data_IF_797607204380
#
_entry.id   IF_797607204380
#
_cell.length_a   1.000
_cell.length_b   1.000
_cell.length_c   1.000
_cell.angle_alpha   90.00
_cell.angle_beta   90.00
_cell.angle_gamma   90.00
#
_symmetry.space_group_name_H-M   'P 1'
#
loop_
_entity.id
_entity.type
_entity.pdbx_description
1 polymer ?
#
# COMPACT_ATOMS: atom_id res chain seq x y z
N UNK A 1 -0.14 1.23 -30.72
CA UNK A 1 -0.02 0.29 -29.36
C UNK A 1 0.92 1.06 -28.08
N UNK A 2 0.33 1.54 -27.08
CA UNK A 2 1.03 2.23 -26.03
C UNK A 2 1.77 1.17 -25.54
N UNK A 3 3.71 1.05 -25.01
CA UNK A 3 3.85 0.22 -24.34
C UNK A 3 3.80 0.15 -22.88
N UNK A 4 4.20 -0.74 -22.05
CA UNK A 4 4.26 -1.19 -20.78
C UNK A 4 5.42 0.15 -20.46
N UNK A 5 6.07 0.54 -21.04
CA UNK A 5 6.96 1.68 -20.48
C UNK A 5 6.56 3.23 -20.66
N UNK A 6 5.90 3.41 -21.76
CA UNK A 6 5.00 4.79 -21.93
C UNK A 6 3.97 4.55 -21.37
N UNK A 7 3.15 3.63 -20.60
CA UNK A 7 2.55 3.65 -19.69
C UNK A 7 2.92 4.19 -18.57
N UNK A 8 3.85 3.43 -17.95
CA UNK A 8 4.76 3.56 -15.88
C UNK A 8 5.07 4.93 -16.57
N UNK A 9 5.90 5.34 -17.23
CA UNK A 9 6.18 7.05 -17.14
C UNK A 9 5.06 8.24 -16.98
N UNK A 10 3.73 7.35 -18.06
CA UNK A 10 2.44 8.45 -18.06
C UNK A 10 2.04 8.28 -15.99
N UNK A 11 1.94 7.24 -16.10
CA UNK A 11 1.27 6.86 -14.44
C UNK A 11 1.95 7.58 -13.22
N UNK A 12 3.30 7.67 -13.41
CA UNK A 12 4.52 7.93 -12.56
C UNK A 12 4.27 9.80 -12.67
N UNK A 13 4.80 10.16 -13.37
CA UNK A 13 4.69 11.83 -14.21
C UNK A 13 2.66 12.29 -13.52
N UNK A 14 1.94 11.65 -13.51
CA UNK A 14 0.68 11.90 -12.42
C UNK A 14 0.32 11.54 -11.35
N UNK A 15 1.80 11.20 -10.13
CA UNK A 15 1.76 11.14 -9.04
C UNK A 15 1.83 12.93 -8.75
N UNK A 16 0.79 13.03 -8.09
CA UNK A 16 0.54 14.45 -7.03
C UNK A 16 1.86 14.85 -6.06
N UNK A 17 2.72 15.20 -6.35
CA UNK A 17 4.14 15.75 -5.86
C UNK A 17 3.48 16.56 -4.26
N UNK A 18 2.51 17.33 -4.56
CA UNK A 18 2.28 17.73 -3.14
C UNK A 18 2.12 16.96 -1.81
N UNK A 19 1.50 15.52 -1.98
CA UNK A 19 1.22 14.61 -1.28
C UNK A 19 2.37 13.96 -0.21
N UNK A 20 3.54 14.41 -0.94
CA UNK A 20 5.04 13.60 -0.30
C UNK A 20 5.89 14.88 -0.20
N UNK A 21 5.47 16.49 -0.46
CA UNK A 21 6.26 17.67 -0.11
C UNK A 21 5.75 17.44 1.88
N UNK A 22 7.16 17.35 2.21
CA UNK A 22 7.10 17.40 3.93
C UNK A 22 6.30 16.33 4.54
N UNK A 23 6.35 15.21 3.90
CA UNK A 23 5.98 14.25 4.26
C UNK A 23 6.39 13.76 5.96
N UNK A 24 7.71 13.97 5.76
CA UNK A 24 8.25 13.12 7.15
C UNK A 24 8.05 13.67 7.87
N UNK A 25 7.57 14.81 7.98
CA UNK A 25 7.42 15.66 8.81
C UNK A 25 6.02 15.81 9.40
N UNK A 26 4.89 15.35 9.02
CA UNK A 26 3.69 14.83 9.16
C UNK A 26 3.67 13.81 9.69
N UNK A 27 2.22 13.63 10.76
CA UNK A 27 1.56 12.53 11.38
C UNK A 27 0.83 12.24 10.28
N UNK A 28 0.52 10.78 10.32
CA UNK A 28 -0.40 9.63 8.95
C UNK A 28 -1.60 10.35 9.37
N UNK A 29 -2.20 10.45 10.15
CA UNK A 29 -3.54 10.98 10.83
C UNK A 29 -3.77 12.32 9.79
N UNK A 30 -2.51 13.39 9.59
CA UNK A 30 -2.40 14.51 9.68
C UNK A 30 -2.93 14.62 7.90
N UNK A 31 -2.74 13.99 6.81
CA UNK A 31 -2.43 13.71 5.55
C UNK A 31 -3.94 12.19 5.03
N UNK A 32 -3.73 11.49 6.39
CA UNK A 32 -5.04 10.57 5.64
C UNK A 32 -6.07 10.13 6.67
N UNK A 33 -7.10 9.97 6.26
CA UNK A 33 -7.78 9.38 7.00
C UNK A 33 -8.01 7.75 7.35
N UNK A 34 -8.39 7.35 8.59
CA UNK A 34 -7.85 5.97 8.88
C UNK A 34 -8.74 5.12 8.10
N UNK A 35 -9.67 5.03 7.59
CA UNK A 35 -9.78 4.38 6.08
C UNK A 35 -9.35 4.13 4.82
N UNK A 36 -8.73 5.48 4.65
CA UNK A 36 -7.06 5.37 3.79
C UNK A 36 -6.13 4.90 4.59
N UNK A 37 -5.87 5.05 5.37
CA UNK A 37 -5.03 4.54 6.03
C UNK A 37 -5.03 2.75 5.82
N UNK A 38 -5.86 1.87 5.68
CA UNK A 38 -6.57 0.75 6.10
C UNK A 38 -5.88 0.63 4.62
N UNK A 39 -6.64 0.92 3.44
CA UNK A 39 -7.03 1.00 2.23
C UNK A 39 -5.38 1.22 1.42
N UNK A 40 -4.46 1.62 2.38
CA UNK A 40 -2.84 1.80 1.75
C UNK A 40 -2.38 0.50 2.67
N UNK A 41 -2.92 0.00 3.41
CA UNK A 41 -1.69 -1.05 4.25
C UNK A 41 -2.34 -2.44 3.52
N UNK A 42 -3.69 -2.45 2.84
CA UNK A 42 -3.86 -3.33 1.73
C UNK A 42 -3.03 -3.28 0.63
N UNK A 43 -2.73 -2.22 -0.05
CA UNK A 43 -1.72 -1.93 -0.86
C UNK A 43 -0.26 -2.41 -1.06
N UNK A 44 -0.19 -2.13 0.30
CA UNK A 44 1.54 -2.64 0.77
C UNK A 44 1.51 -3.76 0.82
N UNK A 45 0.40 -4.88 1.24
CA UNK A 45 0.52 -6.42 1.64
C UNK A 45 0.38 -7.05 0.31
N UNK A 46 -0.81 -6.26 -0.20
CA UNK A 46 -0.45 -6.93 -2.02
C UNK A 46 0.32 -6.93 -3.03
N UNK A 47 1.40 -6.06 -2.53
CA UNK A 47 2.48 -5.67 -3.41
C UNK A 47 3.30 -6.48 -2.56
N UNK A 48 3.71 -6.96 -1.26
CA UNK A 48 4.75 -7.88 -0.48
C UNK A 48 4.45 -9.18 -0.49
N UNK A 49 2.86 -9.60 -1.31
CA UNK A 49 2.64 -10.77 -1.66
C UNK A 49 3.21 -11.03 -3.05
N UNK A 50 2.90 -9.91 -4.22
CA UNK A 50 3.36 -10.66 -5.59
C UNK A 50 4.24 -10.45 -5.42
N UNK A 51 5.67 -9.88 -5.01
CA UNK A 51 7.19 -9.94 -4.71
C UNK A 51 7.40 -11.56 -4.05
N UNK A 52 6.50 -11.76 -2.86
CA UNK A 52 6.74 -13.03 -2.17
C UNK A 52 6.26 -14.46 -3.41
N UNK A 53 5.26 -13.71 -4.35
CA UNK A 53 4.90 -15.15 -5.23
C UNK A 53 6.33 -15.34 -6.47
N UNK A 54 7.17 -13.87 -6.63
CA UNK A 54 7.78 -14.24 -7.62
C UNK A 54 9.19 -15.16 -7.12
N UNK A 55 9.52 -14.47 -5.66
CA UNK A 55 11.24 -15.10 -4.86
C UNK A 55 10.32 -16.44 -4.97
N UNK A 56 9.25 -17.03 -4.60
CA UNK A 56 8.61 -18.40 -4.19
C UNK A 56 9.07 -19.12 -5.71
N UNK A 57 9.11 -18.42 -7.01
CA UNK A 57 9.20 -18.57 -8.28
C UNK A 57 10.83 -19.28 -8.40
N UNK A 58 11.79 -17.83 -8.38
CA UNK A 58 12.92 -18.22 -8.41
C UNK A 58 13.47 -18.33 -7.06
N UNK A 59 12.91 -19.38 -6.40
CA UNK A 59 13.54 -19.90 -4.98
C UNK A 59 14.88 -18.93 -4.15
N UNK A 60 14.15 -18.05 -4.37
CA UNK A 60 14.72 -16.34 -3.10
C UNK A 60 14.40 -16.67 -1.87
N UNK A 61 14.76 -16.25 -0.84
CA UNK A 61 14.05 -16.33 0.09
C UNK A 61 13.64 -14.90 0.89
N UNK A 62 14.05 -13.75 0.50
CA UNK A 62 13.50 -12.66 0.81
C UNK A 62 14.84 -11.84 -0.04
N UNK A 63 13.87 -10.54 -0.18
CA UNK A 63 14.74 -9.23 -0.66
C UNK A 63 14.43 -8.13 -0.06
N UNK A 64 15.59 -6.79 0.10
CA UNK A 64 15.18 -5.38 0.68
C UNK A 64 13.98 -5.22 -0.61
N UNK A 65 12.90 -4.35 0.07
CA UNK A 65 11.90 -3.08 -0.38
C UNK A 65 13.12 -2.37 -1.90
N UNK A 66 14.29 -2.26 -1.38
CA UNK A 66 14.88 -1.25 -2.59
C UNK A 66 15.11 -2.12 -4.16
N UNK A 67 14.93 -3.29 -3.49
CA UNK A 67 15.58 -4.70 -4.67
C UNK A 67 14.72 -4.49 -5.94
N UNK A 68 15.34 -4.20 -6.99
CA UNK A 68 14.20 -3.68 -8.40
C UNK A 68 14.29 -5.42 -8.84
N UNK A 69 13.14 -5.96 -8.88
CA UNK A 69 12.86 -6.94 -9.28
C UNK A 69 13.32 -7.31 -11.02
N UNK A 70 13.41 -6.31 -11.98
CA UNK A 70 14.45 -6.58 -13.23
C UNK A 70 15.31 -6.61 -12.60
N UNK A 71 16.19 -6.23 -11.91
CA UNK A 71 17.73 -6.68 -11.58
C UNK A 71 18.10 -7.86 -11.09
N UNK A 72 17.06 -8.88 -10.61
CA UNK A 72 16.71 -9.91 -9.91
C UNK A 72 16.69 -10.86 -11.09
N UNK A 73 15.43 -10.49 -11.97
CA UNK A 73 15.71 -11.92 -13.17
C UNK A 73 16.64 -11.44 -14.25
N UNK A 74 17.03 -9.92 -14.59
CA UNK A 74 18.00 -9.51 -15.62
C UNK A 74 19.37 -8.78 -14.87
N UNK A 75 20.53 -9.71 -14.36
CA UNK A 75 21.19 -9.14 -13.99
C UNK A 75 21.96 -7.98 -15.04
N UNK A 76 22.11 -8.23 -16.21
CA UNK A 76 23.02 -7.27 -16.93
C UNK A 76 21.83 -5.76 -17.58
N UNK A 77 20.64 -5.56 -16.66
CA UNK A 77 19.88 -4.66 -17.13
C UNK A 77 20.21 -3.12 -16.15
N UNK A 78 20.65 -2.28 -17.22
CA UNK A 78 21.12 -1.24 -16.91
C UNK A 78 20.61 -0.19 -15.77
N UNK A 79 21.29 -0.18 -14.77
CA UNK A 79 20.13 0.66 -13.51
C UNK A 79 19.90 2.38 -14.20
N UNK A 80 18.62 2.50 -14.23
CA UNK A 80 18.27 3.78 -14.08
C UNK A 80 18.83 4.98 -13.17
N UNK A 81 19.82 5.29 -13.15
CA UNK A 81 20.35 6.60 -12.07
C UNK A 81 18.87 7.57 -11.46
N UNK A 82 19.06 8.51 -10.90
CA UNK A 82 18.08 9.57 -10.51
C UNK A 82 18.22 10.92 -11.82
N UNK A 83 19.31 11.20 -12.14
CA UNK A 83 19.21 11.89 -12.91
C UNK A 83 18.33 11.85 -14.35
N UNK A 84 18.89 10.69 -14.88
CA UNK A 84 17.78 10.29 -15.98
C UNK A 84 16.32 9.80 -15.49
N UNK A 85 16.16 9.41 -14.36
CA UNK A 85 14.64 9.25 -13.77
C UNK A 85 14.12 10.62 -13.76
N UNK A 86 14.96 11.81 -13.22
CA UNK A 86 14.36 12.97 -13.08
C UNK A 86 13.97 13.68 -14.51
N UNK A 87 14.62 13.28 -15.34
CA UNK A 87 14.66 13.72 -16.95
C UNK A 87 13.15 12.87 -17.84
N UNK A 88 13.37 11.94 -16.98
CA UNK A 88 11.64 10.89 -17.44
C UNK A 88 10.71 11.41 -16.53
N UNK A 89 11.04 11.77 -15.69
CA UNK A 89 9.62 11.65 -14.79
C UNK A 89 10.16 13.02 -13.30
N UNK A 90 9.56 14.39 -14.17
CA UNK A 90 10.33 15.83 -13.21
C UNK A 90 9.57 15.93 -12.24
N UNK A 91 8.34 15.49 -11.93
CA UNK A 91 7.41 15.49 -10.80
C UNK A 91 7.75 14.78 -9.57
N UNK A 92 8.69 13.63 -9.74
CA UNK A 92 9.96 12.93 -9.01
C UNK A 92 10.90 14.01 -7.78
N UNK A 93 11.46 15.04 -8.64
CA UNK A 93 12.73 15.58 -8.29
C UNK A 93 12.37 16.19 -6.76
N UNK A 94 11.30 17.26 -6.56
CA UNK A 94 10.77 17.89 -4.96
C UNK A 94 10.61 16.94 -4.04
N UNK A 95 10.05 14.97 -4.63
CA UNK A 95 9.81 14.38 -3.48
C UNK A 95 11.17 14.06 -2.67
N UNK A 96 11.02 14.29 -1.29
CA UNK A 96 12.07 14.01 -0.24
C UNK A 96 11.69 12.77 0.06
N UNK A 97 11.44 11.58 -0.63
CA UNK A 97 10.98 9.82 -0.48
C UNK A 97 12.19 9.55 -1.41
N UNK A 98 13.36 8.92 -0.85
CA UNK A 98 14.09 7.65 -1.79
C UNK A 98 13.72 6.73 -1.99
N UNK A 99 12.60 6.38 -1.24
CA UNK A 99 12.14 4.93 -1.22
C UNK A 99 10.98 4.88 -2.66
N UNK A 100 10.26 6.09 -2.37
CA UNK A 100 9.76 6.11 -3.66
C UNK A 100 9.82 6.22 -4.98
N UNK A 101 11.25 7.09 -5.62
CA UNK A 101 12.00 7.82 -6.44
C UNK A 101 12.67 5.92 -6.72
N UNK A 102 12.91 5.05 -5.74
CA UNK A 102 13.39 3.74 -6.12
C UNK A 102 12.62 2.53 -6.45
N UNK A 103 11.57 2.76 -6.03
CA UNK A 103 9.91 2.29 -6.36
C UNK A 103 9.83 2.29 -7.97
N UNK A 104 9.57 4.05 -7.97
CA UNK A 104 9.11 4.12 -9.35
C UNK A 104 10.22 4.20 -10.53
N UNK A 105 11.59 4.08 -9.98
CA UNK A 105 12.52 3.94 -11.03
C UNK A 105 12.70 2.10 -11.62
N UNK A 106 12.81 1.46 -10.66
CA UNK A 106 12.32 -0.16 -10.63
C UNK A 106 11.22 -0.84 -11.54
N UNK A 107 9.86 0.14 -11.00
CA UNK A 107 8.97 -0.02 -11.92
C UNK A 107 9.20 0.33 -13.32
N UNK A 108 9.62 1.35 -13.74
CA UNK A 108 9.94 2.06 -15.23
C UNK A 108 10.83 0.70 -15.53
N UNK A 109 11.83 -0.29 -14.97
CA UNK A 109 12.63 -1.17 -15.39
C UNK A 109 11.63 -2.42 -15.75
N UNK A 110 11.20 -2.56 -14.90
CA UNK A 110 9.96 -3.72 -15.04
C UNK A 110 9.03 -3.50 -16.06
N UNK A 111 8.73 -2.47 -16.72
CA UNK A 111 8.14 -2.03 -17.64
C UNK A 111 8.82 -2.51 -19.05
N UNK A 112 9.99 -2.14 -19.06
CA UNK A 112 11.41 -2.51 -20.05
C UNK A 112 11.32 -3.60 -20.23
N UNK A 113 11.49 -4.80 -19.49
CA UNK A 113 11.12 -6.02 -19.39
C UNK A 113 10.26 -6.82 -20.36
N UNK A 114 9.00 -5.76 -19.65
CA UNK A 114 7.42 -6.24 -20.65
C UNK A 114 7.73 -6.47 -21.63
N UNK A 115 7.94 -5.02 -22.02
CA UNK A 115 7.82 -4.52 -23.48
C UNK A 115 8.70 -5.26 -24.18
N UNK A 116 10.20 -5.72 -24.12
CA UNK A 116 11.21 -6.42 -24.24
C UNK A 116 10.53 -8.27 -24.09
N UNK A 117 9.37 -8.37 -23.51
CA UNK A 117 8.96 -9.96 -23.71
C UNK A 117 9.65 -10.65 -22.91
N UNK A 118 10.31 -10.39 -21.70
CA UNK A 118 10.55 -10.73 -21.10
C UNK A 118 10.08 -12.19 -20.18
N UNK A 119 10.25 -13.53 -20.34
CA UNK A 119 9.05 -14.19 -19.82
C UNK A 119 8.76 -14.47 -18.20
N UNK A 120 9.58 -13.68 -17.63
CA UNK A 120 9.48 -14.22 -16.10
C UNK A 120 8.48 -12.70 -15.93
N UNK A 121 9.15 -12.08 -16.27
CA UNK A 121 8.17 -9.96 -16.13
C UNK A 121 6.82 -10.43 -16.61
N UNK A 122 6.68 -11.02 -18.18
CA UNK A 122 5.46 -11.26 -18.47
C UNK A 122 4.21 -12.12 -17.64
N UNK A 123 4.85 -13.15 -16.83
CA UNK A 123 4.64 -14.52 -16.12
C UNK A 123 3.54 -13.58 -14.74
N UNK A 124 5.07 -12.38 -14.07
CA UNK A 124 4.66 -11.52 -13.26
C UNK A 124 4.21 -10.44 -13.33
N UNK A 125 3.49 -9.66 -14.74
CA UNK A 125 3.63 -8.81 -15.15
C UNK A 125 2.70 -7.32 -13.82
N UNK A 126 1.97 -7.74 -13.14
CA UNK A 126 1.28 -6.65 -12.15
C UNK A 126 2.04 -6.75 -10.57
N UNK A 127 3.34 -7.07 -10.74
CA UNK A 127 4.38 -7.06 -9.74
C UNK A 127 4.06 -5.55 -8.85
N UNK A 128 4.13 -4.71 -9.69
CA UNK A 128 4.50 -3.80 -9.06
C UNK A 128 2.65 -2.68 -9.04
N UNK A 129 1.85 -3.50 -9.24
CA UNK A 129 0.67 -3.09 -9.60
C UNK A 129 0.32 -2.24 -8.46
N UNK A 130 0.27 -3.12 -6.97
CA UNK A 130 -0.60 -2.43 -6.08
C UNK A 130 0.43 -1.12 -5.38
N UNK A 131 1.45 -0.97 -5.23
CA UNK A 131 2.71 0.28 -4.68
C UNK A 131 2.44 1.06 -5.82
N UNK A 132 2.30 1.15 -7.10
CA UNK A 132 2.05 2.23 -8.06
C UNK A 132 0.90 2.81 -7.61
N UNK A 133 -0.04 1.99 -7.54
CA UNK A 133 -1.55 2.23 -7.06
C UNK A 133 -1.42 2.90 -5.48
N UNK A 134 -0.80 2.76 -5.33
CA UNK A 134 -0.77 3.84 -3.59
C UNK A 134 -0.11 4.83 -4.14
N UNK A 135 1.06 5.11 -4.06
CA UNK A 135 1.70 6.20 -4.52
C UNK A 135 0.84 7.24 -5.62
N UNK A 136 -0.05 6.52 -6.37
CA UNK A 136 -1.06 7.82 -7.17
C UNK A 136 -2.13 8.14 -6.03
N UNK A 137 -2.35 7.97 -5.18
CA UNK A 137 -3.42 7.49 -4.09
C UNK A 137 -3.18 8.72 -2.68
N UNK A 138 -1.57 8.95 -2.91
CA UNK A 138 -0.83 10.17 -1.82
C UNK A 138 -0.56 8.93 -0.45
N UNK A 139 -0.64 7.79 -0.99
CA UNK A 139 -0.48 7.16 0.30
C UNK A 139 1.10 6.45 0.18
N UNK A 140 1.21 5.53 1.05
CA UNK A 140 2.84 5.22 1.05
C UNK A 140 3.41 6.08 2.61
N UNK A 141 3.32 6.39 3.48
CA UNK A 141 3.99 6.83 4.45
C UNK A 141 5.40 6.56 4.41
N UNK A 142 6.28 7.13 4.47
CA UNK A 142 7.94 6.31 4.84
C UNK A 142 8.54 7.19 6.18
N UNK A 143 8.67 5.80 7.05
CA UNK A 143 9.11 6.49 8.22
C UNK A 143 10.70 6.87 8.30
N UNK A 144 11.00 8.24 8.53
CA UNK A 144 12.46 8.29 8.43
C UNK A 144 13.68 7.69 9.36
N UNK A 145 12.95 7.60 10.64
CA UNK A 145 13.70 6.70 11.38
C UNK A 145 14.37 5.23 11.17
N UNK A 146 13.25 4.60 10.56
CA UNK A 146 13.36 3.29 10.55
C UNK A 146 13.39 2.80 8.90
N UNK A 147 13.03 3.67 7.98
CA UNK A 147 13.12 3.31 6.92
C UNK A 147 12.04 2.67 6.44
N UNK A 148 11.07 2.44 7.25
CA UNK A 148 9.94 1.19 6.54
C UNK A 148 8.70 1.97 5.75
N UNK A 149 7.75 1.29 5.52
CA UNK A 149 6.63 1.36 4.55
C UNK A 149 5.53 1.58 5.82
N UNK A 150 5.13 2.45 6.07
CA UNK A 150 3.93 2.90 6.87
C UNK A 150 2.35 2.86 6.04
N UNK A 151 1.58 1.74 6.60
CA UNK A 151 0.39 1.51 5.78
C UNK A 151 -0.73 0.82 6.66
N UNK A 152 -2.42 0.90 6.75
CA UNK A 152 -2.96 0.76 8.24
C UNK A 152 -2.55 0.15 9.25
N UNK A 153 -2.75 0.37 10.61
CA UNK A 153 -2.28 -0.34 11.68
C UNK A 153 -0.77 -1.24 12.12
N UNK A 154 0.14 -1.19 10.72
CA UNK A 154 1.45 -1.72 10.80
C UNK A 154 2.62 -1.09 9.82
N UNK A 155 3.81 -1.30 10.72
CA UNK A 155 4.89 -1.33 9.72
C UNK A 155 5.11 -2.15 8.56
N UNK A 156 5.59 -2.27 7.74
CA UNK A 156 6.23 -3.37 6.55
C UNK A 156 7.15 -3.35 6.60
N UNK A 157 7.93 -3.89 7.02
CA UNK A 157 9.72 -3.90 7.17
C UNK A 157 10.60 -3.94 5.97
N UNK A 158 11.64 -3.73 5.81
CA UNK A 158 12.76 -3.48 4.84
C UNK A 158 12.65 -4.57 3.95
N UNK A 159 12.60 -5.88 4.67
CA UNK A 159 12.69 -7.64 3.84
C UNK A 159 11.46 -7.55 3.27
N UNK A 160 11.45 -8.32 2.33
CA UNK A 160 10.16 -8.82 1.83
C UNK A 160 10.48 -10.29 1.46
N UNK A 161 9.77 -11.09 2.13
CA UNK A 161 9.95 -12.26 2.33
C UNK A 161 8.99 -13.22 1.31
N UNK A 162 9.77 -14.68 0.59
CA UNK A 162 8.99 -15.17 -0.17
C UNK A 162 7.58 -15.66 0.52
N UNK A 163 7.83 -16.38 1.65
CA UNK A 163 6.82 -16.62 2.59
C UNK A 163 5.29 -15.64 2.70
N UNK A 164 5.45 -14.33 1.80
CA UNK A 164 4.65 -13.18 1.60
C UNK A 164 3.96 -14.10 0.49
N UNK A 165 4.09 -14.87 -0.37
CA UNK A 165 3.26 -15.30 -1.31
C UNK A 165 2.53 -16.43 -1.03
N UNK A 166 2.52 -16.90 0.33
CA UNK A 166 1.64 -17.73 0.81
C UNK A 166 0.41 -17.33 1.13
N UNK A 167 0.36 -15.79 1.24
CA UNK A 167 -0.93 -14.84 1.32
C UNK A 167 -2.07 -15.18 0.82
N UNK A 168 -3.16 -15.08 1.30
CA UNK A 168 -4.40 -14.50 0.05
C UNK A 168 -4.47 -13.83 -0.37
N UNK A 169 -5.09 -13.84 -1.65
CA UNK A 169 -4.57 -12.35 -2.93
C UNK A 169 -5.19 -11.38 -2.03
N UNK A 170 -5.11 -10.33 -2.17
CA UNK A 170 -5.83 -8.50 -1.93
C UNK A 170 -6.67 -8.54 -2.98
N UNK A 171 -7.92 -7.37 -3.06
CA UNK A 171 -8.69 -7.51 -3.41
C UNK A 171 -8.31 -5.60 -3.73
N UNK A 172 -7.44 -5.27 -4.55
CA UNK A 172 -7.20 -4.05 -4.74
C UNK A 172 -8.12 -3.01 -6.01
N UNK A 173 -9.06 -3.61 -6.13
CA UNK A 173 -9.90 -2.90 -7.02
C UNK A 173 -10.31 -1.32 -6.37
N UNK A 174 -10.28 -0.55 -6.95
CA UNK A 174 -11.27 0.39 -6.40
C UNK A 174 -12.46 0.47 -5.96
N UNK A 175 -13.34 -0.01 -6.47
CA UNK A 175 -14.69 -0.54 -5.31
C UNK A 175 -13.83 -1.28 -4.17
N UNK A 176 -13.34 -1.71 -4.24
CA UNK A 176 -13.16 -3.15 -2.68
C UNK A 176 -12.46 -1.63 -1.96
N UNK A 177 -11.23 -1.39 -2.40
CA UNK A 177 -10.39 0.06 -1.37
C UNK A 177 -11.52 0.83 -1.17
N UNK A 178 -12.30 1.93 -1.81
CA UNK A 178 -13.32 2.63 -1.67
C UNK A 178 -14.32 2.02 -0.60
N UNK A 179 -14.92 0.61 -0.77
CA UNK A 179 -15.68 0.15 0.26
C UNK A 179 -15.08 -0.26 1.99
N UNK A 180 -13.55 0.04 1.84
CA UNK A 180 -13.01 -0.76 2.86
C UNK A 180 -13.03 1.16 3.35
N UNK A 181 -12.36 2.32 2.81
CA UNK A 181 -12.83 3.18 3.55
C UNK A 181 -13.65 3.53 4.37
N UNK A 182 -15.15 3.34 3.26
CA UNK A 182 -16.12 4.31 4.01
C UNK A 182 -16.76 2.93 4.86
N UNK A 183 -16.42 2.09 5.19
CA UNK A 183 -16.18 1.05 6.53
C UNK A 183 -15.87 1.55 7.85
N UNK A 184 -14.79 2.15 7.34
CA UNK A 184 -13.87 2.31 8.27
C UNK A 184 -14.00 3.57 9.02
N UNK A 185 -14.53 4.35 8.01
CA UNK A 185 -14.90 5.87 8.35
C UNK A 185 -16.27 5.61 9.28
N UNK A 186 -17.50 4.98 8.97
CA UNK A 186 -18.73 4.43 9.01
C UNK A 186 -18.57 4.39 10.92
N UNK A 187 -17.51 3.14 11.12
CA UNK A 187 -16.97 2.49 12.33
C UNK A 187 -16.40 3.22 13.01
N UNK A 188 -15.57 4.20 12.69
CA UNK A 188 -15.19 5.37 13.36
C UNK A 188 -16.43 6.48 14.03
N UNK A 189 -17.32 6.59 12.91
CA UNK A 189 -18.61 7.49 13.36
C UNK A 189 -19.36 7.33 14.21
N UNK A 190 -19.44 5.54 13.99
CA UNK A 190 -20.40 4.85 15.66
C UNK A 190 -19.28 5.04 16.79
N UNK A 191 -17.92 5.12 16.97
CA UNK A 191 -17.20 4.91 18.02
C UNK A 191 -17.66 6.55 18.76
N UNK A 192 -17.53 7.18 17.78
CA UNK A 192 -17.92 8.70 18.41
C UNK A 192 -19.09 8.74 19.28
N UNK A 193 -20.64 8.77 18.00
CA UNK A 193 -21.50 8.28 18.45
C UNK A 193 -21.19 7.60 19.97
N UNK A 194 -21.21 6.70 19.93
CA UNK A 194 -21.48 5.60 21.06
C UNK A 194 -20.52 6.24 22.24
N UNK A 195 -19.50 6.65 22.20
CA UNK A 195 -18.80 7.58 23.45
C UNK A 195 -19.72 8.78 24.02
N UNK A 196 -20.44 9.17 23.57
CA UNK A 196 -21.81 10.26 23.77
C UNK A 196 -23.23 9.56 24.05
N UNK A 197 -23.49 8.92 23.03
CA UNK A 197 -24.69 7.89 23.88
C UNK A 197 -24.12 6.50 23.32
N UNK A 198 -24.37 5.45 24.65
CA UNK A 198 -24.06 3.89 24.51
C UNK A 198 -24.89 3.36 23.77
N UNK A 199 -26.51 3.94 23.87
CA UNK A 199 -27.53 2.92 23.71
C UNK A 199 -27.64 2.91 21.76
N UNK A 200 -26.79 3.90 21.10
CA UNK A 200 -27.00 3.81 19.84
C UNK A 200 -26.13 2.70 19.32
N UNK A 201 -26.97 2.27 17.93
CA UNK A 201 -26.73 1.17 17.21
C UNK A 201 -26.84 1.59 15.73
N UNK A 202 -25.32 0.89 15.51
CA UNK A 202 -25.08 0.89 13.89
C UNK A 202 -25.38 -0.28 13.14
N UNK A 203 -25.40 -0.19 11.79
CA UNK A 203 -25.64 -1.67 10.59
C UNK A 203 -24.19 -1.96 10.19
N UNK A 204 -23.85 -2.56 10.03
CA UNK A 204 -22.73 -2.96 9.05
C UNK A 204 -22.56 -2.72 8.30
N UNK A 205 -21.67 -1.64 6.96
CA UNK A 205 -22.41 -1.20 5.16
C UNK A 205 -22.16 -2.99 4.65
N UNK A 206 -21.54 -3.35 4.87
CA UNK A 206 -21.00 -5.23 4.17
C UNK A 206 -22.41 -5.72 4.00
N UNK A 207 -22.94 -6.48 5.51
CA UNK A 207 -23.84 -6.91 5.64
C UNK A 207 -25.21 -6.74 6.23
N UNK A 208 -25.76 -5.26 6.20
CA UNK A 208 -26.90 -5.49 7.02
C UNK A 208 -26.94 -5.08 8.46
N UNK A 209 -26.20 -6.41 9.35
CA UNK A 209 -26.63 -6.88 10.44
C UNK A 209 -25.41 -5.80 11.12
N UNK A 210 -26.44 -6.30 12.89
CA UNK A 210 -25.54 -5.36 13.60
C UNK A 210 -24.29 -5.08 13.95
N UNK A 211 -23.53 -4.15 14.21
CA UNK A 211 -22.13 -3.44 14.85
C UNK A 211 -21.99 -4.05 16.35
N UNK A 212 -21.52 -4.39 16.98
CA UNK A 212 -20.99 -4.48 18.54
C UNK A 212 -20.00 -3.55 18.80
N UNK A 213 -19.78 -2.64 19.68
CA UNK A 213 -18.79 -2.33 20.14
C UNK A 213 -18.49 -3.14 21.46
N UNK A 214 -17.12 -2.99 21.66
CA UNK A 214 -16.10 -3.97 22.99
C UNK A 214 -15.67 -2.94 23.53
N UNK A 215 -15.48 -2.02 24.53
CA UNK A 215 -14.89 -1.48 25.47
C UNK A 215 -13.74 -2.36 26.04
N UNK A 216 -12.38 -1.62 25.63
CA UNK A 216 -11.23 -2.27 26.47
C UNK A 216 -10.23 -1.17 27.18
N UNK A 217 -9.81 -1.79 28.01
CA UNK A 217 -8.67 -0.63 28.89
C UNK A 217 -7.28 -1.58 28.89
N UNK A 218 -6.63 -0.44 28.98
CA UNK A 218 -5.08 -1.26 29.27
C UNK A 218 -4.13 -0.27 28.79
N UNK A 219 -3.19 -0.24 29.02
CA UNK A 219 -1.98 0.64 29.92
C UNK A 219 -1.56 2.00 28.70
N UNK A 220 -2.28 2.09 27.28
CA UNK A 220 -2.37 3.15 26.45
C UNK A 220 -3.91 3.70 26.77
N UNK A 221 -5.02 3.59 27.69
CA UNK A 221 -6.17 3.90 27.58
C UNK A 221 -7.25 2.98 27.30
N UNK A 222 -8.25 3.46 27.05
CA UNK A 222 -9.65 2.97 26.60
C UNK A 222 -9.39 3.02 25.05
N UNK A 223 -9.92 1.52 24.46
CA UNK A 223 -9.75 1.36 22.80
C UNK A 223 -11.12 0.55 22.66
N UNK A 224 -12.04 0.64 21.38
CA UNK A 224 -13.09 -0.01 21.17
C UNK A 224 -13.11 -0.89 20.09
N UNK A 225 -13.34 -2.06 20.29
CA UNK A 225 -13.22 -3.39 18.91
C UNK A 225 -14.73 -2.83 18.28
N UNK A 226 -15.16 -2.79 17.46
CA UNK A 226 -16.37 -2.45 16.32
C UNK A 226 -16.26 -3.96 15.71
N UNK A 227 -17.06 -4.38 16.30
CA UNK A 227 -17.27 -5.89 15.26
C UNK A 227 -18.49 -6.54 14.89
N UNK A 228 -18.72 -6.69 13.54
CA UNK A 228 -20.21 -7.00 12.79
C UNK A 228 -20.60 -8.72 13.56
N UNK A 229 -21.86 -8.61 13.73
CA UNK A 229 -22.46 -10.13 14.35
C UNK A 229 -22.17 -11.35 13.69
N UNK A 230 -21.78 -10.87 11.85
CA UNK A 230 -21.55 -12.06 11.16
C UNK A 230 -20.28 -12.18 11.54
N UNK A 231 -19.74 -13.28 11.30
CA UNK A 231 -18.89 -13.85 11.81
C UNK A 231 -17.86 -13.91 10.37
N UNK A 232 -16.42 -13.50 10.59
CA UNK A 232 -15.47 -12.91 9.36
C UNK A 232 -15.80 -11.60 8.38
N UNK A 233 -16.72 -10.92 9.01
CA UNK A 233 -17.55 -9.96 8.03
C UNK A 233 -16.77 -8.42 8.51
N UNK A 234 -16.73 -7.35 9.66
CA UNK A 234 -15.94 -6.39 9.65
C UNK A 234 -15.40 -6.44 11.39
N UNK A 235 -14.00 -6.34 11.31
CA UNK A 235 -13.66 -6.51 12.60
C UNK A 235 -12.23 -5.26 12.93
N UNK A 236 -12.37 -4.46 13.45
CA UNK A 236 -11.65 -3.48 13.62
C UNK A 236 -11.38 -2.82 15.21
N UNK A 237 -10.03 -2.26 15.05
CA UNK A 237 -10.26 -1.74 16.76
C UNK A 237 -9.56 -0.48 16.62
N UNK A 238 -10.15 0.77 17.44
CA UNK A 238 -10.13 2.09 17.74
C UNK A 238 -9.71 2.57 18.95
N UNK A 239 -9.20 3.89 18.83
CA UNK A 239 -8.46 4.09 20.28
C UNK A 239 -9.35 5.86 20.12
#
# INVERSE_FOLDING_TARGET
>A
METHYTRAVNRINNIDAKYYIDISNKRYEDVRSKGEYTADATLIAEYYRRVGVLLQFMSIEGVSIYAGMAKIINNEIELLDFDNLFKICPNLEPINLTVLKMICSNYIQWCILLDAGDPIAVKFHDTYEPIIKLFERGGGRISTHHHELVGGFGAFGRSIHASRGDMKEFDISDQALRQEIKEVEHAEEYVKEYKLDSSVTKNCLRCGNRLIVQENEGYGGKWYKIKCETNICFDQNFS
#
